data_IF_053607543105
#
_entry.id   IF_053607543105
#
_cell.length_a   1.000
_cell.length_b   1.000
_cell.length_c   1.000
_cell.angle_alpha   90.00
_cell.angle_beta   90.00
_cell.angle_gamma   90.00
#
_symmetry.space_group_name_H-M   'P 1'
#
loop_
_entity.id
_entity.type
_entity.pdbx_description
1 polymer ?
#
# COMPACT_ATOMS: atom_id res chain seq x y z
N UNK A 1 -13.80 37.80 -9.41
CA UNK A 1 -12.39 36.40 -9.66
C UNK A 1 -12.48 36.39 -8.81
N UNK A 2 -12.91 35.01 -8.41
CA UNK A 2 -12.53 33.56 -8.81
C UNK A 2 -11.08 32.93 -8.69
N UNK A 3 -10.81 32.09 -7.91
CA UNK A 3 -9.00 31.68 -7.77
C UNK A 3 -8.95 31.68 -6.39
N UNK A 4 -8.44 30.78 -5.40
CA UNK A 4 -8.13 29.77 -5.62
C UNK A 4 -8.69 28.92 -4.15
N UNK A 5 -9.33 27.56 -4.91
CA UNK A 5 -9.32 26.41 -3.97
C UNK A 5 -8.19 25.82 -2.62
N UNK A 6 -8.28 26.87 -1.71
CA UNK A 6 -7.01 26.84 -0.47
C UNK A 6 -8.03 25.52 0.57
N UNK A 7 -8.67 24.65 -0.30
CA UNK A 7 -9.60 24.08 0.73
C UNK A 7 -8.85 23.15 2.12
N UNK A 8 -9.47 23.34 3.15
CA UNK A 8 -9.47 22.30 3.90
C UNK A 8 -9.23 20.76 3.64
N UNK A 9 -8.08 20.23 3.96
CA UNK A 9 -7.64 19.19 3.37
C UNK A 9 -7.14 18.43 4.13
N UNK A 10 -7.21 16.79 4.20
CA UNK A 10 -7.44 15.89 5.28
C UNK A 10 -5.81 16.21 6.10
N UNK A 11 -4.88 15.74 4.73
CA UNK A 11 -3.23 15.75 5.21
C UNK A 11 -3.10 15.01 5.85
N UNK A 12 -2.43 14.82 7.24
CA UNK A 12 -1.72 13.82 8.67
C UNK A 12 -3.00 13.85 9.76
N UNK A 13 -4.68 14.54 9.01
CA UNK A 13 -5.30 14.27 10.09
C UNK A 13 -6.35 13.33 9.97
N UNK A 14 -6.49 12.30 10.96
CA UNK A 14 -7.17 11.25 10.86
C UNK A 14 -8.82 12.10 10.13
N UNK A 15 -9.37 11.10 10.14
CA UNK A 15 -11.14 11.61 9.24
C UNK A 15 -11.88 12.15 9.76
N UNK A 16 -11.68 11.40 11.06
CA UNK A 16 -12.63 11.76 12.51
C UNK A 16 -12.31 13.85 12.74
N UNK A 17 -10.61 13.76 12.44
CA UNK A 17 -10.29 15.07 12.95
C UNK A 17 -10.61 15.94 11.81
N UNK A 18 -10.43 15.83 10.59
CA UNK A 18 -10.49 16.23 9.34
C UNK A 18 -12.03 16.70 8.98
N UNK A 19 -12.42 15.85 9.63
CA UNK A 19 -14.89 16.47 9.41
C UNK A 19 -14.85 17.29 10.73
N UNK A 20 -14.31 16.91 12.11
CA UNK A 20 -14.43 17.85 12.60
C UNK A 20 -14.14 19.64 12.50
N UNK A 21 -12.76 19.79 12.27
CA UNK A 21 -11.96 20.75 11.52
C UNK A 21 -13.19 21.49 10.23
N UNK A 22 -13.89 20.25 9.01
CA UNK A 22 -15.04 21.17 8.36
C UNK A 22 -15.96 21.31 8.95
N UNK A 23 -16.48 20.46 9.90
CA UNK A 23 -17.54 21.12 10.65
C UNK A 23 -17.98 22.47 11.16
N UNK A 24 -16.35 22.61 12.04
CA UNK A 24 -15.95 24.01 12.66
C UNK A 24 -15.92 25.00 11.90
N UNK A 25 -15.48 24.82 10.56
CA UNK A 25 -15.60 25.65 9.56
C UNK A 25 -16.70 26.51 8.96
N UNK A 26 -17.49 25.00 8.90
CA UNK A 26 -18.60 25.45 8.41
C UNK A 26 -19.67 26.02 9.28
N UNK A 27 -19.50 26.28 10.38
CA UNK A 27 -20.41 26.80 11.59
C UNK A 27 -20.35 28.51 10.95
N UNK A 28 -19.27 28.44 10.41
CA UNK A 28 -19.50 30.16 10.09
C UNK A 28 -19.74 30.56 8.66
N UNK A 29 -19.92 30.21 7.74
CA UNK A 29 -20.54 29.43 6.47
C UNK A 29 -22.39 28.93 6.06
N UNK A 30 -22.61 28.11 6.69
CA UNK A 30 -23.94 27.55 6.56
C UNK A 30 -24.28 26.50 5.57
N UNK A 31 -23.36 26.29 5.41
CA UNK A 31 -23.60 25.29 4.25
C UNK A 31 -24.23 23.79 3.93
N UNK A 32 -24.84 24.18 3.22
CA UNK A 32 -26.23 22.59 3.29
C UNK A 32 -25.25 21.33 3.19
N UNK A 33 -25.28 20.25 3.28
CA UNK A 33 -24.85 18.94 4.07
C UNK A 33 -24.69 18.62 2.73
N UNK A 34 -24.82 18.66 1.30
CA UNK A 34 -24.53 18.04 -0.06
C UNK A 34 -23.09 18.78 0.36
N UNK A 35 -22.95 20.19 0.26
CA UNK A 35 -21.64 20.71 -0.13
C UNK A 35 -20.42 20.40 1.26
N UNK A 36 -21.17 20.10 2.40
CA UNK A 36 -20.36 19.57 3.07
C UNK A 36 -19.38 18.57 2.62
N UNK A 37 -20.40 17.73 2.18
CA UNK A 37 -20.22 16.29 1.60
C UNK A 37 -19.35 16.94 0.33
N UNK A 38 -19.37 17.51 -0.27
CA UNK A 38 -18.20 17.33 -1.61
C UNK A 38 -17.19 17.91 -1.34
N UNK A 39 -16.87 19.03 -0.21
CA UNK A 39 -15.49 19.34 0.20
C UNK A 39 -14.99 18.41 1.22
N UNK A 40 -15.71 17.43 1.95
CA UNK A 40 -14.82 16.76 2.61
C UNK A 40 -14.29 15.71 1.86
N UNK A 41 -14.92 15.22 0.34
CA UNK A 41 -14.52 13.73 -0.22
C UNK A 41 -13.69 14.45 -1.38
N UNK A 42 -13.58 16.24 -1.47
CA UNK A 42 -12.47 16.30 -2.20
C UNK A 42 -11.28 16.52 -1.45
N UNK A 43 -11.32 17.03 0.18
CA UNK A 43 -10.25 17.37 0.75
C UNK A 43 -9.55 15.79 1.71
N UNK A 44 -10.45 15.16 1.09
CA UNK A 44 -9.77 13.73 1.53
C UNK A 44 -8.19 13.16 0.85
N UNK A 45 -7.41 12.14 2.06
CA UNK A 45 -6.21 12.05 1.63
C UNK A 45 -6.40 11.06 0.43
N UNK A 46 -5.22 10.81 -0.69
CA UNK A 46 -5.43 9.94 -1.61
C UNK A 46 -5.91 8.29 -1.77
N UNK A 47 -5.06 7.86 -0.40
CA UNK A 47 -6.00 6.54 0.45
C UNK A 47 -7.68 6.57 0.47
N UNK A 48 -8.04 7.66 0.98
CA UNK A 48 -9.08 7.67 1.30
C UNK A 48 -10.38 8.25 0.47
N UNK A 49 -9.60 8.67 -0.53
CA UNK A 49 -10.34 8.84 -2.02
C UNK A 49 -11.08 8.11 -2.92
N UNK A 50 -9.67 6.91 -2.54
CA UNK A 50 -9.41 5.65 -3.03
C UNK A 50 -10.40 4.62 -2.68
N UNK A 51 -10.35 4.50 -1.19
CA UNK A 51 -11.39 3.72 -0.50
C UNK A 51 -12.94 4.00 -0.52
N UNK A 52 -13.41 5.57 -0.40
CA UNK A 52 -14.34 5.80 -0.92
C UNK A 52 -15.15 5.26 -2.63
N UNK A 53 -14.33 5.75 -3.38
CA UNK A 53 -14.37 5.06 -4.78
C UNK A 53 -14.23 3.61 -4.84
N UNK A 54 -13.50 2.52 -4.25
CA UNK A 54 -13.37 1.62 -4.63
C UNK A 54 -14.90 0.92 -3.48
N UNK A 55 -14.98 1.20 -2.55
CA UNK A 55 -15.97 1.13 -1.42
C UNK A 55 -17.63 1.27 -2.14
N UNK A 56 -17.42 2.18 -2.74
CA UNK A 56 -18.90 2.39 -3.79
C UNK A 56 -19.32 3.79 -2.30
N UNK A 57 -18.79 4.50 -1.20
CA UNK A 57 -19.00 5.24 -0.33
C UNK A 57 -20.02 6.45 -0.91
N UNK A 58 -19.59 7.14 -2.26
CA UNK A 58 -20.24 7.76 -2.67
C UNK A 58 -21.65 8.18 -2.70
N UNK A 59 -22.31 6.98 -2.53
CA UNK A 59 -24.01 6.91 -2.23
C UNK A 59 -23.96 7.46 -0.80
N UNK A 60 -23.23 7.23 0.03
CA UNK A 60 -23.82 7.22 1.47
C UNK A 60 -23.78 8.39 2.14
N UNK A 61 -24.92 8.83 3.24
CA UNK A 61 -24.99 10.17 3.92
C UNK A 61 -23.29 10.53 4.49
N UNK A 62 -22.89 11.52 4.94
CA UNK A 62 -21.82 12.38 5.09
C UNK A 62 -21.07 11.09 5.99
N UNK A 63 -22.07 11.60 7.01
CA UNK A 63 -21.30 10.91 8.53
C UNK A 63 -21.13 9.05 8.49
N UNK A 64 -22.20 8.16 7.57
CA UNK A 64 -21.70 7.20 7.56
C UNK A 64 -20.09 6.76 6.48
N UNK A 65 -20.35 8.04 5.80
CA UNK A 65 -18.93 7.89 4.59
C UNK A 65 -17.78 7.91 6.32
N UNK A 66 -17.94 9.18 7.04
CA UNK A 66 -16.75 9.46 8.12
C UNK A 66 -16.73 8.06 8.93
N UNK A 67 -17.53 7.72 9.46
CA UNK A 67 -17.57 6.60 10.49
C UNK A 67 -16.97 5.35 9.76
N UNK A 68 -17.41 4.81 8.14
CA UNK A 68 -16.83 4.02 7.62
C UNK A 68 -15.52 3.99 7.32
N UNK A 69 -15.20 5.40 6.77
CA UNK A 69 -13.14 6.00 6.70
C UNK A 69 -12.39 5.88 8.22
N UNK A 70 -13.50 6.21 9.18
CA UNK A 70 -13.25 6.02 10.71
C UNK A 70 -12.03 4.61 11.02
N UNK A 71 -13.30 3.71 10.95
CA UNK A 71 -13.40 2.39 11.37
C UNK A 71 -12.22 1.84 10.70
N UNK A 72 -11.48 2.24 9.78
CA UNK A 72 -10.34 1.87 8.60
C UNK A 72 -9.27 2.56 9.04
N UNK A 73 -9.33 4.24 9.96
CA UNK A 73 -7.97 4.52 10.52
C UNK A 73 -7.83 4.48 11.56
N UNK A 74 -9.05 4.02 12.44
CA UNK A 74 -8.52 3.07 13.72
C UNK A 74 -8.75 1.70 14.12
N UNK A 75 -8.43 0.70 13.00
CA UNK A 75 -8.09 -0.62 13.28
C UNK A 75 -7.31 -0.96 11.85
N UNK A 76 -6.08 -1.14 12.18
CA UNK A 76 -5.09 -1.28 11.37
C UNK A 76 -5.48 -2.79 10.16
N UNK A 77 -4.66 -2.84 9.22
CA UNK A 77 -5.33 -3.53 8.33
C UNK A 77 -4.91 -5.26 9.26
N UNK A 78 -6.18 -5.75 9.24
CA UNK A 78 -6.39 -7.27 9.60
C UNK A 78 -6.38 -8.28 8.29
N UNK A 79 -6.20 -9.54 8.75
CA UNK A 79 -6.65 -10.61 7.91
C UNK A 79 -8.12 -10.51 7.45
N UNK A 80 -8.80 -10.19 8.65
CA UNK A 80 -10.24 -10.76 7.86
C UNK A 80 -10.24 -9.32 7.08
N UNK A 81 -9.70 -8.03 7.15
CA UNK A 81 -9.92 -6.95 6.08
C UNK A 81 -9.40 -7.77 4.57
N UNK A 82 -8.17 -7.92 4.86
CA UNK A 82 -7.63 -8.50 3.53
C UNK A 82 -8.49 -9.63 2.62
N UNK A 83 -8.89 -10.31 3.95
CA UNK A 83 -10.27 -11.59 2.87
C UNK A 83 -11.42 -11.05 2.61
N UNK A 84 -12.01 -9.94 2.80
CA UNK A 84 -12.88 -9.04 2.36
C UNK A 84 -12.32 -8.61 1.02
N UNK A 85 -11.56 -7.64 0.82
CA UNK A 85 -10.39 -7.31 -0.35
C UNK A 85 -10.31 -8.39 -1.33
N UNK A 86 -9.85 -9.67 -0.94
CA UNK A 86 -9.73 -11.15 -1.60
C UNK A 86 -10.72 -11.45 -2.24
N UNK A 87 -12.08 -11.38 -1.94
CA UNK A 87 -13.27 -11.86 -2.04
C UNK A 87 -13.91 -10.87 -3.14
N UNK A 88 -14.00 -9.41 -2.55
CA UNK A 88 -15.00 -8.97 -3.57
C UNK A 88 -14.27 -8.11 -4.50
N UNK A 89 -12.97 -8.23 -4.63
CA UNK A 89 -12.17 -7.74 -5.97
C UNK A 89 -11.17 -8.87 -6.78
N UNK A 90 -11.75 -10.11 -7.13
CA UNK A 90 -10.70 -10.76 -7.53
C UNK A 90 -9.97 -10.10 -8.78
N UNK A 91 -10.36 -9.52 -8.99
CA UNK A 91 -9.39 -8.77 -10.08
C UNK A 91 -8.86 -7.23 -10.23
N UNK A 92 -8.12 -7.55 -8.77
CA UNK A 92 -7.50 -6.41 -7.97
C UNK A 92 -5.82 -6.79 -8.85
N UNK A 93 -5.43 -5.03 -9.08
CA UNK A 93 -4.12 -5.51 -9.96
C UNK A 93 -2.58 -4.46 -8.89
N UNK A 94 -3.47 -3.53 -8.22
CA UNK A 94 -2.40 -2.84 -7.13
C UNK A 94 -3.00 -3.04 -6.00
N UNK A 95 -2.02 -3.42 -4.90
CA UNK A 95 -2.31 -3.15 -3.57
C UNK A 95 -1.01 -2.95 -2.78
N UNK A 96 -1.22 -1.88 -2.14
CA UNK A 96 -0.38 -1.36 -0.54
C UNK A 96 -0.79 -1.49 0.36
N UNK A 97 0.25 -2.58 1.03
CA UNK A 97 -0.19 -3.08 2.80
C UNK A 97 1.00 -2.43 2.95
N UNK A 98 1.57 -1.34 2.42
CA UNK A 98 2.74 -0.91 3.53
C UNK A 98 2.91 -0.68 5.19
N UNK A 99 3.18 -1.09 5.83
CA UNK A 99 2.91 -0.54 7.27
C UNK A 99 3.98 0.66 7.46
N UNK A 100 2.72 1.59 8.22
CA UNK A 100 3.51 2.53 8.35
C UNK A 100 3.76 2.46 10.14
N UNK A 101 5.01 3.27 10.95
CA UNK A 101 5.52 3.13 12.24
C UNK A 101 4.07 3.65 13.12
N UNK A 102 3.61 2.47 13.88
CA UNK A 102 2.80 2.82 14.85
C UNK A 102 1.49 1.85 14.23
N UNK A 103 1.35 1.63 13.30
CA UNK A 103 0.45 0.47 12.57
C UNK A 103 0.79 -1.01 13.61
N UNK A 104 -0.94 -0.94 14.42
CA UNK A 104 -1.03 -1.96 15.31
C UNK A 104 -1.86 -2.93 14.36
N UNK A 105 -2.25 -2.97 13.20
CA UNK A 105 -2.72 -4.00 12.27
C UNK A 105 -2.05 -5.10 12.23
N UNK A 106 -2.96 -5.88 12.80
CA UNK A 106 -2.89 -7.33 12.88
C UNK A 106 -3.04 -8.29 11.35
N UNK A 107 -2.44 -8.15 10.41
CA UNK A 107 -2.21 -8.69 8.89
C UNK A 107 -1.15 -9.81 9.35
N UNK A 108 -0.83 -11.18 9.17
CA UNK A 108 -0.08 -12.33 8.72
C UNK A 108 -0.24 -13.07 7.56
N UNK A 109 0.15 -13.94 7.66
CA UNK A 109 0.39 -14.70 6.38
C UNK A 109 -1.06 -15.20 6.32
N UNK A 110 -1.85 -15.75 6.65
CA UNK A 110 -3.31 -15.76 6.72
C UNK A 110 -3.81 -14.72 5.43
N UNK A 111 -3.76 -13.52 6.13
CA UNK A 111 -4.43 -12.38 5.25
C UNK A 111 -3.86 -12.46 3.26
N UNK A 112 -2.59 -12.43 3.60
CA UNK A 112 -1.71 -13.01 2.18
C UNK A 112 -1.95 -13.73 1.72
N UNK A 113 -2.18 -14.77 1.83
CA UNK A 113 -2.80 -15.89 1.27
C UNK A 113 -4.08 -15.34 0.57
N UNK A 114 -5.04 -15.35 1.33
CA UNK A 114 -6.16 -15.12 1.11
C UNK A 114 -6.01 -14.17 -0.69
N UNK A 115 -5.16 -12.93 -0.27
CA UNK A 115 -4.77 -11.96 -1.51
C UNK A 115 -4.12 -12.80 -2.68
N UNK A 116 -3.13 -13.33 -2.09
CA UNK A 116 -2.53 -14.72 -3.60
C UNK A 116 -3.23 -15.79 -4.25
N UNK A 117 -4.43 -16.22 -3.24
CA UNK A 117 -5.26 -17.20 -3.84
C UNK A 117 -6.52 -16.64 -4.86
N UNK A 118 -6.97 -14.99 -4.18
CA UNK A 118 -8.08 -14.51 -4.84
C UNK A 118 -7.54 -13.49 -6.04
N UNK A 119 -6.91 -13.18 -5.66
CA UNK A 119 -6.32 -11.85 -6.82
C UNK A 119 -5.06 -12.23 -7.78
N UNK A 120 -5.25 -13.12 -8.80
CA UNK A 120 -4.25 -13.75 -9.41
C UNK A 120 -4.18 -13.13 -10.19
N UNK A 121 -4.99 -11.81 -11.20
CA UNK A 121 -4.63 -10.43 -11.56
C UNK A 121 -4.10 -9.51 -10.98
N UNK A 122 -3.35 -9.83 -9.81
CA UNK A 122 -2.14 -8.73 -9.23
C UNK A 122 -1.05 -8.61 -10.15
N UNK A 123 -1.05 -7.15 -10.33
CA UNK A 123 0.55 -6.47 -11.31
C UNK A 123 1.34 -5.90 -10.65
N UNK A 124 1.35 -5.06 -8.89
CA UNK A 124 1.94 -4.37 -8.17
C UNK A 124 1.02 -4.98 -6.77
N UNK A 125 2.34 -5.07 -5.66
CA UNK A 125 1.70 -5.30 -4.56
C UNK A 125 3.07 -4.75 -3.97
N UNK A 126 2.95 -3.88 -2.80
CA UNK A 126 3.75 -3.47 -1.70
C UNK A 126 3.39 -3.94 -0.10
N UNK A 127 4.24 -4.61 0.31
CA UNK A 127 4.05 -4.76 1.86
C UNK A 127 5.23 -4.28 2.67
N UNK A 128 6.40 -3.41 2.14
CA UNK A 128 6.78 -3.02 2.80
C UNK A 128 6.96 -2.72 4.58
N UNK A 129 7.79 -2.78 5.27
CA UNK A 129 7.89 -2.64 6.49
C UNK A 129 7.19 -3.45 7.04
N UNK A 130 6.65 -4.70 6.52
CA UNK A 130 5.51 -5.65 6.91
C UNK A 130 6.71 -6.85 7.44
N UNK A 131 7.27 -6.93 9.02
CA UNK A 131 8.32 -8.28 9.22
C UNK A 131 7.72 -9.25 9.68
N UNK A 132 5.78 -9.69 9.91
CA UNK A 132 4.93 -10.15 10.50
C UNK A 132 4.94 -11.19 9.06
N UNK A 133 5.29 -11.39 7.76
CA UNK A 133 4.98 -12.07 6.79
C UNK A 133 6.18 -13.30 6.71
N UNK A 134 6.08 -14.12 6.61
CA UNK A 134 6.85 -15.40 6.18
C UNK A 134 7.62 -15.60 4.88
N UNK A 135 8.67 -16.09 4.83
CA UNK A 135 9.18 -16.13 3.52
C UNK A 135 8.40 -16.95 2.31
N UNK A 136 7.33 -18.14 2.92
CA UNK A 136 6.50 -18.93 2.59
C UNK A 136 5.10 -18.19 1.71
N UNK A 137 4.86 -16.93 3.01
CA UNK A 137 3.95 -16.37 2.18
C UNK A 137 3.94 -15.78 1.20
N UNK A 138 5.42 -15.27 0.95
CA UNK A 138 5.90 -14.31 -0.21
C UNK A 138 5.76 -14.87 -1.24
N UNK A 139 6.62 -16.17 -0.85
CA UNK A 139 6.76 -17.47 -2.17
C UNK A 139 5.18 -17.73 -2.51
N UNK A 140 4.10 -18.05 -1.87
CA UNK A 140 3.06 -18.15 -2.54
C UNK A 140 2.61 -16.97 -3.20
N UNK A 141 2.74 -15.72 -3.14
CA UNK A 141 2.18 -14.28 -3.51
C UNK A 141 2.96 -14.39 -4.93
N UNK A 142 4.03 -14.94 -5.52
CA UNK A 142 4.67 -14.61 -6.48
C UNK A 142 4.02 -15.84 -7.08
N UNK A 143 4.15 -16.97 -6.57
CA UNK A 143 3.71 -18.28 -7.30
C UNK A 143 1.90 -17.98 -8.13
N UNK A 144 1.47 -17.60 -7.10
CA UNK A 144 0.03 -17.56 -7.50
C UNK A 144 -0.20 -16.42 -8.28
N UNK A 145 0.34 -15.42 -8.72
CA UNK A 145 -0.22 -13.98 -9.20
C UNK A 145 1.01 -13.76 -9.98
N UNK A 146 0.92 -14.71 -11.17
CA UNK A 146 2.04 -14.96 -12.35
C UNK A 146 2.05 -13.43 -12.85
N UNK A 147 1.12 -12.55 -12.53
CA UNK A 147 1.37 -11.02 -13.12
C UNK A 147 1.69 -10.62 -13.07
N UNK A 148 2.22 -10.48 -11.63
CA UNK A 148 3.37 -9.57 -10.97
C UNK A 148 4.26 -9.09 -11.26
N UNK A 149 4.45 -7.42 -11.84
CA UNK A 149 5.46 -7.09 -12.61
C UNK A 149 6.18 -6.12 -11.45
N UNK A 150 5.66 -5.30 -10.34
CA UNK A 150 6.41 -5.05 -9.32
C UNK A 150 6.05 -5.23 -7.44
N UNK A 151 7.13 -5.89 -6.85
CA UNK A 151 6.70 -6.44 -5.63
C UNK A 151 7.72 -5.63 -5.05
N UNK A 152 7.38 -4.82 -3.70
CA UNK A 152 8.00 -3.66 -2.71
C UNK A 152 7.94 -4.73 -1.28
N UNK A 153 9.10 -5.07 -1.41
CA UNK A 153 9.51 -5.94 0.50
C UNK A 153 10.71 -5.01 1.45
N UNK A 154 10.33 -4.04 1.24
CA UNK A 154 11.51 -3.29 2.07
C UNK A 154 11.35 -3.36 3.15
N UNK A 155 12.41 -3.31 4.16
CA UNK A 155 12.27 -3.96 5.13
C UNK A 155 11.40 -4.71 5.81
N UNK A 156 11.37 -5.86 5.33
CA UNK A 156 10.61 -7.03 5.53
C UNK A 156 11.91 -8.31 6.28
N UNK A 157 11.49 -9.47 7.09
CA UNK A 157 12.63 -10.10 6.93
C UNK A 157 12.70 -11.52 6.30
N UNK A 158 13.05 -10.99 5.21
CA UNK A 158 14.00 -12.38 4.22
C UNK A 158 15.11 -12.68 4.01
N UNK A 159 15.32 -13.76 3.47
CA UNK A 159 16.66 -14.49 3.25
C UNK A 159 17.29 -14.42 1.55
N UNK A 160 18.33 -14.43 0.99
CA UNK A 160 19.03 -14.98 -0.40
C UNK A 160 18.24 -15.84 -0.58
N UNK A 161 17.63 -16.82 -0.39
CA UNK A 161 16.85 -17.55 -0.79
C UNK A 161 15.36 -17.02 -1.83
N UNK A 162 15.06 -16.07 -0.47
CA UNK A 162 13.64 -15.73 -0.74
C UNK A 162 13.92 -14.61 -2.12
N UNK A 163 14.74 -13.63 -2.25
CA UNK A 163 15.58 -12.96 -3.21
C UNK A 163 15.91 -13.54 -4.95
N UNK A 164 16.22 -14.51 -4.76
CA UNK A 164 16.56 -15.72 -5.52
C UNK A 164 15.47 -16.16 -6.35
N UNK A 165 14.66 -16.80 -5.57
CA UNK A 165 12.83 -17.44 -5.71
C UNK A 165 12.42 -15.93 -6.50
N UNK A 166 12.32 -15.10 -6.25
CA UNK A 166 11.68 -13.71 -6.74
C UNK A 166 12.33 -12.99 -7.94
N UNK A 167 13.58 -13.34 -8.17
CA UNK A 167 14.12 -13.07 -9.29
C UNK A 167 13.83 -14.40 -10.40
N UNK A 168 13.76 -15.30 -10.10
CA UNK A 168 13.55 -16.81 -11.33
C UNK A 168 12.51 -16.03 -11.53
N UNK A 169 11.01 -15.90 -10.58
CA UNK A 169 9.78 -16.14 -11.07
C UNK A 169 9.37 -15.05 -11.73
N UNK A 170 10.11 -13.37 -11.31
CA UNK A 170 9.34 -12.48 -12.08
C UNK A 170 10.28 -11.86 -12.95
N UNK A 171 10.81 -12.83 -13.82
CA UNK A 171 11.64 -12.67 -15.04
C UNK A 171 12.35 -11.45 -15.23
N UNK A 172 13.19 -10.90 -14.04
CA UNK A 172 13.68 -9.84 -13.82
C UNK A 172 13.78 -8.53 -15.38
N UNK A 173 12.96 -7.65 -15.78
CA UNK A 173 12.91 -6.27 -15.69
C UNK A 173 12.63 -5.14 -15.17
N UNK A 174 12.16 -5.23 -13.54
CA UNK A 174 12.11 -3.92 -12.42
C UNK A 174 11.93 -4.47 -11.15
N UNK A 175 12.60 -6.18 -10.48
CA UNK A 175 12.88 -5.73 -9.60
C UNK A 175 14.22 -4.68 -8.68
N UNK A 176 13.36 -3.87 -7.88
CA UNK A 176 13.83 -3.17 -7.49
C UNK A 176 15.28 -2.80 -7.11
N UNK A 177 16.41 -2.93 -7.51
CA UNK A 177 17.65 -3.23 -7.31
C UNK A 177 18.40 -2.65 -6.37
N UNK A 178 17.36 -1.27 -5.38
CA UNK A 178 18.05 -0.53 -4.60
C UNK A 178 17.76 -1.54 -3.04
N UNK A 179 16.59 -2.36 -3.26
CA UNK A 179 16.51 -3.29 -2.00
C UNK A 179 17.48 -4.36 -1.77
N UNK A 180 18.08 -4.63 -3.01
CA UNK A 180 19.15 -5.88 -2.79
C UNK A 180 20.63 -5.25 -2.46
N UNK A 181 20.67 -3.62 -3.41
CA UNK A 181 22.02 -3.34 -3.00
C UNK A 181 21.99 -2.72 -1.75
N UNK A 182 20.89 -2.64 -1.02
CA UNK A 182 20.89 -1.79 0.56
C UNK A 182 21.35 -3.06 1.34
N UNK A 183 20.70 -4.22 1.39
CA UNK A 183 20.35 -5.39 1.68
C UNK A 183 22.27 -6.05 1.88
N UNK A 184 22.39 -6.18 0.45
CA UNK A 184 23.90 -6.58 0.47
C UNK A 184 24.74 -5.72 0.67
N UNK A 185 24.84 -4.37 1.08
CA UNK A 185 25.66 -3.61 1.44
C UNK A 185 25.56 -3.73 3.02
N UNK A 186 24.26 -4.07 3.75
CA UNK A 186 24.04 -4.39 4.64
C UNK A 186 25.22 -5.88 5.37
N UNK A 187 25.07 -6.31 4.82
CA UNK A 187 25.20 -8.27 5.01
C UNK A 187 26.79 -8.10 4.56
N UNK A 188 27.55 -6.98 3.79
CA UNK A 188 29.53 -7.22 3.34
C UNK A 188 29.38 -7.86 2.08
N UNK A 189 28.52 -8.12 1.79
CA UNK A 189 28.66 -9.27 0.44
C UNK A 189 28.46 -8.76 -1.12
N UNK A 190 27.85 -6.71 -1.16
CA UNK A 190 27.74 -6.64 -1.95
C UNK A 190 28.53 -6.57 -3.28
N UNK A 191 29.88 -7.03 -3.02
CA UNK A 191 30.23 -6.81 -4.74
C UNK A 191 30.85 -8.22 -5.38
N UNK A 192 30.58 -9.33 -3.99
CA UNK A 192 31.48 -10.39 -4.88
C UNK A 192 29.74 -11.71 -5.31
N UNK A 193 28.58 -11.18 -4.91
CA UNK A 193 27.48 -11.80 -5.64
C UNK A 193 27.08 -11.88 -7.15
N UNK A 194 27.15 -10.35 -7.05
CA UNK A 194 26.04 -9.59 -8.46
C UNK A 194 27.11 -10.13 -9.11
N UNK A 195 28.46 -10.60 -9.30
CA UNK A 195 29.02 -11.01 -11.04
C UNK A 195 29.24 -12.95 -11.38
N UNK A 196 28.42 -13.11 -10.35
CA UNK A 196 28.77 -14.62 -10.29
C UNK A 196 27.54 -15.60 -10.81
N UNK A 197 26.59 -15.05 -10.29
CA UNK A 197 25.03 -15.39 -10.83
C UNK A 197 24.49 -15.41 -11.52
N UNK A 198 24.08 -14.26 -11.90
CA UNK A 198 23.54 -12.92 -12.42
C UNK A 198 24.25 -12.15 -13.68
N UNK A 199 24.53 -12.44 -14.06
CA UNK A 199 25.43 -11.78 -15.33
C UNK A 199 24.86 -10.58 -15.67
N UNK A 200 23.64 -10.78 -15.87
CA UNK A 200 22.79 -9.51 -15.86
C UNK A 200 22.31 -8.18 -15.48
N UNK A 201 22.72 -8.59 -13.80
CA UNK A 201 22.61 -7.60 -12.86
C UNK A 201 23.40 -6.39 -13.00
N UNK A 202 24.99 -7.01 -13.33
CA UNK A 202 25.68 -5.82 -13.03
C UNK A 202 25.88 -4.75 -13.70
N UNK A 203 25.21 -4.22 -15.11
CA UNK A 203 25.76 -3.36 -15.64
C UNK A 203 24.39 -2.03 -15.38
N UNK A 204 24.65 -1.15 -14.21
CA UNK A 204 23.78 0.08 -13.94
C UNK A 204 24.98 0.51 -13.26
N UNK A 205 25.31 1.54 -13.82
CA UNK A 205 26.42 2.83 -13.71
C UNK A 205 25.74 3.72 -12.34
N UNK A 206 26.77 3.31 -11.08
CA UNK A 206 26.40 3.82 -9.92
C UNK A 206 25.87 5.36 -10.30
N UNK A 207 24.70 5.81 -9.68
CA UNK A 207 24.41 7.29 -10.30
C UNK A 207 24.77 8.00 -8.81
N UNK A 208 25.88 9.09 -9.01
CA UNK A 208 26.03 10.60 -7.86
C UNK A 208 25.10 11.06 -6.79
N UNK A 209 26.23 10.18 -5.81
CA UNK A 209 25.36 10.50 -4.50
C UNK A 209 25.69 12.06 -4.12
N UNK A 210 24.14 12.66 -3.75
CA UNK A 210 24.17 13.72 -3.22
C UNK A 210 23.35 13.95 -1.54
#
# INVERSE_FOLDING_TARGET
>A
MEFLFGGIVQGNYTVKKYYSKLKEYNLSKDYPEWLLKNLFLRGLSPENTFKVLLDGLEVLALYEIVERLDQVEGGGFSDKTLNRIAKSYSNLKYLNLRKRYGDDGLITDKGLYAIANLCQKLEYLNISHCKEFSEIAIWNVIHSCPRIKQLDIYECKITYKTIKEIGLYLKLKYFNLGTIIRYLEKIGQGQTVLGKDCPDIVSLPASPEH
#
